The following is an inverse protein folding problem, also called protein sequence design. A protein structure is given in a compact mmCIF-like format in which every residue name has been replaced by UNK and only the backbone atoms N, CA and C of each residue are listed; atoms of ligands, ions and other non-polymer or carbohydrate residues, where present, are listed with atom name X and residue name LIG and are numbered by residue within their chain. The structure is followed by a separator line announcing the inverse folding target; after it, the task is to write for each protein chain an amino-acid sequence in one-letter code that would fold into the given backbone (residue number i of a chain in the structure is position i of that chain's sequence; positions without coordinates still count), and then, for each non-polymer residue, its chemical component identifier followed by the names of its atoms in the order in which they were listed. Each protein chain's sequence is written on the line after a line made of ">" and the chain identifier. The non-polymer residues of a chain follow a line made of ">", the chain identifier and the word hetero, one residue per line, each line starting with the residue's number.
data_IF_371025900097
#
_entry.id   IF_371025900097
#
_cell.length_a   1.000
_cell.length_b   1.000
_cell.length_c   1.000
_cell.angle_alpha   90.00
_cell.angle_beta   90.00
_cell.angle_gamma   90.00
#
_symmetry.space_group_name_H-M   'P 1'
#
loop_
_entity.id
_entity.type
_entity.pdbx_description
1 polymer ?
#
# COMPACT_ATOMS: atom_id res chain seq x y z
N UNK A 1 15.49 -22.30 24.88
CA UNK A 1 14.60 -22.15 23.87
C UNK A 1 14.59 -22.97 23.05
N UNK A 2 13.69 -24.00 22.59
CA UNK A 2 13.51 -25.14 21.20
C UNK A 2 13.01 -23.64 20.17
N UNK A 3 13.48 -23.70 19.21
CA UNK A 3 12.99 -23.31 18.17
C UNK A 3 11.55 -23.58 17.81
N UNK A 4 10.43 -22.66 16.98
CA UNK A 4 9.17 -23.34 17.32
C UNK A 4 9.17 -24.31 16.06
N UNK A 5 8.16 -25.43 16.15
CA UNK A 5 8.74 -26.84 15.18
C UNK A 5 8.08 -26.69 13.64
N UNK A 6 7.68 -25.08 13.73
CA UNK A 6 6.16 -25.01 12.31
C UNK A 6 7.28 -23.42 11.81
N UNK A 7 8.35 -23.54 11.81
CA UNK A 7 9.23 -22.25 11.79
C UNK A 7 9.71 -22.37 10.03
N UNK A 8 8.96 -21.93 9.03
CA UNK A 8 9.12 -21.92 7.65
C UNK A 8 10.42 -21.18 7.58
N UNK A 9 11.86 -21.82 7.27
CA UNK A 9 12.73 -21.80 6.91
C UNK A 9 12.96 -21.22 5.75
N UNK A 10 13.52 -19.69 5.55
CA UNK A 10 13.67 -19.49 3.76
C UNK A 10 15.18 -19.73 4.23
N UNK A 11 16.17 -20.28 2.91
CA UNK A 11 17.53 -20.15 2.99
C UNK A 11 17.94 -20.48 1.67
N UNK A 12 19.09 -19.53 1.48
CA UNK A 12 19.56 -19.53 0.65
C UNK A 12 21.23 -19.73 0.55
N UNK A 13 22.15 -20.29 -0.35
CA UNK A 13 23.62 -20.72 -0.02
C UNK A 13 24.49 -19.32 -0.97
N UNK A 14 24.96 -18.61 -0.75
CA UNK A 14 25.81 -17.57 -1.31
C UNK A 14 27.49 -18.20 -1.58
N UNK A 15 27.61 -18.96 -2.40
CA UNK A 15 28.75 -19.30 -3.06
C UNK A 15 29.99 -18.31 -3.73
N UNK A 16 30.49 -17.57 -3.34
CA UNK A 16 31.94 -16.56 -3.94
C UNK A 16 31.79 -15.33 -3.56
N UNK A 17 31.99 -14.62 -2.62
CA UNK A 17 32.11 -13.46 -2.04
C UNK A 17 30.83 -13.09 -0.90
N UNK A 18 31.83 -12.27 -0.29
CA UNK A 18 30.78 -12.42 0.97
C UNK A 18 29.55 -11.57 0.63
N UNK A 19 28.48 -11.59 0.91
CA UNK A 19 27.17 -10.47 0.32
C UNK A 19 27.51 -9.26 1.50
N UNK A 20 27.30 -8.13 0.08
CA UNK A 20 27.48 -6.69 1.10
C UNK A 20 26.73 -6.65 2.49
N UNK A 21 26.61 -5.42 2.97
CA UNK A 21 25.53 -5.17 3.69
C UNK A 21 24.71 -4.54 3.39
N UNK A 22 24.37 -4.69 1.77
CA UNK A 22 22.71 -4.16 1.53
C UNK A 22 21.84 -5.24 1.84
N UNK A 23 20.10 -4.54 1.61
CA UNK A 23 19.16 -5.44 1.76
C UNK A 23 19.37 -5.84 0.66
N UNK A 24 18.81 -7.25 0.69
CA UNK A 24 18.54 -8.41 -0.28
C UNK A 24 16.78 -8.67 -1.15
N UNK A 25 16.92 -7.74 -1.77
CA UNK A 25 15.50 -7.29 -2.42
C UNK A 25 14.84 -8.38 -3.27
N UNK A 26 15.96 -9.15 -3.93
CA UNK A 26 15.51 -10.07 -4.91
C UNK A 26 14.95 -11.45 -3.72
N UNK A 27 16.10 -12.36 -3.16
CA UNK A 27 15.48 -12.82 -1.78
C UNK A 27 14.20 -12.64 -1.12
N UNK A 28 14.06 -11.03 -0.64
CA UNK A 28 12.91 -10.80 -0.30
C UNK A 28 12.02 -11.16 -0.59
N UNK A 29 11.68 -10.35 -1.98
CA UNK A 29 10.35 -10.24 -3.03
C UNK A 29 9.97 -11.97 -3.81
N UNK A 30 10.95 -12.56 -3.70
CA UNK A 30 10.37 -13.79 -3.74
C UNK A 30 9.41 -14.93 -2.69
N UNK A 31 9.38 -14.22 -1.43
CA UNK A 31 8.52 -14.42 -0.06
C UNK A 31 6.96 -14.08 -0.80
N UNK A 32 6.82 -13.48 -1.74
CA UNK A 32 5.36 -13.22 -2.36
C UNK A 32 5.11 -11.68 -1.13
N UNK A 33 3.85 -11.26 -2.01
CA UNK A 33 3.84 -9.98 -1.66
C UNK A 33 2.85 -9.77 -0.09
N UNK A 34 2.08 -11.02 0.31
CA UNK A 34 1.23 -11.15 1.53
C UNK A 34 2.65 -10.99 2.32
N UNK A 35 3.70 -12.33 2.55
CA UNK A 35 4.54 -12.25 3.13
C UNK A 35 5.26 -10.90 4.15
N UNK A 36 5.34 -10.19 2.85
CA UNK A 36 6.11 -8.65 2.72
C UNK A 36 5.16 -7.97 3.41
N UNK A 37 4.15 -7.63 3.26
CA UNK A 37 3.13 -7.12 4.17
C UNK A 37 2.48 -7.22 5.19
N UNK A 38 2.80 -8.76 5.54
CA UNK A 38 2.84 -9.34 7.21
C UNK A 38 3.67 -8.96 7.85
N UNK A 39 5.05 -8.52 7.23
CA UNK A 39 5.96 -8.70 8.29
C UNK A 39 6.38 -7.13 7.96
N UNK A 40 6.16 -6.35 7.13
CA UNK A 40 5.59 -4.95 7.53
C UNK A 40 4.57 -4.73 8.36
N UNK A 41 3.75 -4.92 8.48
CA UNK A 41 2.75 -5.09 9.22
C UNK A 41 2.68 -5.35 10.42
N UNK A 42 3.24 -6.42 11.31
CA UNK A 42 4.02 -6.98 12.42
C UNK A 42 4.56 -5.83 12.73
N UNK A 43 5.38 -5.07 12.30
CA UNK A 43 5.91 -3.86 13.08
C UNK A 43 5.09 -3.02 13.77
N UNK A 44 4.36 -2.58 12.76
CA UNK A 44 2.45 -1.65 12.83
C UNK A 44 2.05 -2.15 14.22
N UNK A 45 1.45 -3.47 13.81
CA UNK A 45 0.62 -4.14 14.94
C UNK A 45 1.51 -4.02 16.30
N UNK A 46 3.09 -4.91 16.67
CA UNK A 46 3.65 -4.37 17.28
C UNK A 46 3.94 -3.54 18.31
N UNK A 47 3.93 -2.10 17.77
CA UNK A 47 4.05 -0.80 18.15
C UNK A 47 2.72 -0.55 18.52
N UNK A 48 1.51 -0.69 17.81
CA UNK A 48 -0.27 -0.78 18.30
C UNK A 48 -0.39 -1.38 19.43
N UNK A 49 0.30 -2.77 19.43
CA UNK A 49 -0.17 -3.22 20.99
C UNK A 49 0.45 -2.75 22.01
N UNK A 50 2.07 -2.98 21.21
CA UNK A 50 3.00 -2.01 23.04
C UNK A 50 2.14 -0.69 23.20
N UNK A 51 1.91 0.46 22.20
CA UNK A 51 1.27 1.72 22.63
C UNK A 51 0.05 1.68 23.34
N UNK A 52 -1.23 0.97 22.59
CA UNK A 52 -2.04 1.15 22.59
C UNK A 52 -3.33 -0.25 22.92
N UNK A 53 -3.04 -1.14 23.14
CA UNK A 53 -3.16 -2.45 23.51
C UNK A 53 -4.16 -3.24 22.58
N UNK A 54 -4.39 -3.07 21.30
CA UNK A 54 -4.88 -3.18 20.28
C UNK A 54 -4.63 -3.84 19.09
N UNK A 55 -5.28 -4.55 17.97
CA UNK A 55 -4.73 -4.89 16.92
C UNK A 55 -5.61 -4.32 16.34
N UNK A 56 -4.65 -3.72 15.02
CA UNK A 56 -5.21 -2.59 14.14
C UNK A 56 -6.05 -3.53 12.68
N UNK A 57 -7.45 -3.49 12.81
CA UNK A 57 -8.39 -4.38 11.83
C UNK A 57 -8.73 -3.21 10.87
N UNK A 58 -8.30 -1.84 11.21
CA UNK A 58 -9.31 -0.93 10.52
C UNK A 58 -9.37 -0.96 8.39
N UNK A 59 -7.78 -1.47 8.57
CA UNK A 59 -7.47 -1.21 6.97
C UNK A 59 -7.84 -2.31 6.10
N UNK A 60 -7.60 -3.56 7.00
CA UNK A 60 -8.36 -4.73 6.32
C UNK A 60 -9.97 -4.40 5.85
N UNK A 61 -10.69 -4.51 6.90
CA UNK A 61 -11.98 -3.90 6.34
C UNK A 61 -12.50 -2.86 5.51
N UNK A 62 -11.78 -1.40 5.80
CA UNK A 62 -11.83 -0.56 4.82
C UNK A 62 -11.64 -1.09 3.66
N UNK A 63 -10.39 -2.05 3.02
CA UNK A 63 -10.00 -2.30 1.90
C UNK A 63 -11.59 -3.45 1.35
N UNK A 64 -11.90 -4.50 2.59
CA UNK A 64 -12.88 -5.16 1.97
C UNK A 64 -14.33 -4.40 1.46
N UNK A 65 -14.48 -2.99 2.10
CA UNK A 65 -15.86 -2.18 1.66
C UNK A 65 -15.78 -1.61 0.63
N UNK A 66 -14.27 -1.04 -0.09
CA UNK A 66 -13.67 -0.54 -1.28
C UNK A 66 -14.24 -1.75 -1.90
N UNK A 67 -13.51 -2.73 -2.15
CA UNK A 67 -14.19 -3.68 -2.99
C UNK A 67 -15.69 -4.36 -3.06
N UNK A 68 -16.78 -4.29 -2.17
CA UNK A 68 -17.64 -4.70 -2.21
C UNK A 68 -18.41 -3.66 -2.52
N UNK A 69 -18.14 -2.32 -2.72
CA UNK A 69 -18.94 -1.22 -3.47
C UNK A 69 -17.99 -1.42 -4.44
N UNK A 70 -17.34 -1.67 -5.69
CA UNK A 70 -16.69 -1.91 -6.68
C UNK A 70 -16.11 -0.47 -6.85
N UNK A 71 -15.51 -0.01 -5.37
CA UNK A 71 -14.44 1.25 -5.83
C UNK A 71 -13.68 0.73 -6.50
N UNK A 72 -12.78 1.94 -7.34
CA UNK A 72 -11.59 1.86 -8.36
C UNK A 72 -10.89 2.71 -7.81
N UNK A 73 -9.91 1.91 -6.84
CA UNK A 73 -9.10 2.34 -6.02
C UNK A 73 -7.56 1.92 -5.90
N UNK A 74 -6.41 2.58 -6.26
CA UNK A 74 -4.78 1.83 -5.79
C UNK A 74 -4.41 2.20 -4.46
N UNK A 75 -3.85 1.12 -3.85
CA UNK A 75 -2.71 1.42 -3.08
C UNK A 75 -1.98 1.73 -3.49
N UNK A 76 -1.22 3.21 -2.94
CA UNK A 76 0.56 4.20 -3.37
C UNK A 76 1.18 4.41 -1.86
N UNK A 77 1.77 5.09 -2.02
CA UNK A 77 2.48 5.66 -0.87
C UNK A 77 3.47 4.91 -0.28
N UNK A 78 4.14 4.71 0.90
CA UNK A 78 4.89 3.39 1.63
C UNK A 78 4.33 2.05 1.52
N UNK A 79 3.14 1.57 1.39
CA UNK A 79 2.93 0.51 0.91
C UNK A 79 2.90 0.00 -0.17
N UNK A 80 2.90 0.96 -1.31
CA UNK A 80 3.45 0.92 -2.67
C UNK A 80 4.97 0.70 -2.95
N UNK A 81 5.89 1.23 -2.00
CA UNK A 81 7.61 1.36 -1.84
C UNK A 81 8.11 0.40 -1.46
N UNK A 82 7.33 -0.12 0.12
CA UNK A 82 7.46 -2.08 0.00
C UNK A 82 7.35 -2.75 -0.75
N UNK A 83 6.17 -2.48 -1.54
CA UNK A 83 5.82 -3.78 -2.74
C UNK A 83 7.31 -4.18 -3.75
N UNK A 84 7.52 -3.20 -4.03
CA UNK A 84 8.95 -2.76 -4.86
C UNK A 84 10.38 -2.53 -4.49
N UNK A 85 10.44 -2.34 -2.95
CA UNK A 85 11.72 -2.08 -2.57
C UNK A 85 11.99 -2.84 -1.01
N UNK A 86 12.54 -2.39 -0.50
CA UNK A 86 13.12 -2.74 0.50
C UNK A 86 11.90 -2.52 1.76
N UNK A 87 11.97 -3.70 2.67
CA UNK A 87 10.52 -3.00 3.93
C UNK A 87 10.97 -2.10 4.95
N UNK A 88 9.82 -1.36 4.84
CA UNK A 88 9.99 -0.41 6.24
C UNK A 88 9.03 -0.14 6.73
N UNK A 89 9.29 1.03 7.75
CA UNK A 89 8.27 1.60 8.19
C UNK A 89 7.34 2.74 7.85
N UNK A 90 5.69 2.48 7.89
CA UNK A 90 4.87 3.46 7.11
C UNK A 90 3.76 3.38 8.31
N UNK A 91 3.89 4.81 8.37
CA UNK A 91 2.49 5.62 9.50
C UNK A 91 0.75 5.91 8.88
N UNK A 92 0.72 5.16 7.26
CA UNK A 92 -0.66 5.03 7.12
C UNK A 92 -0.36 4.69 5.85
N UNK A 93 -1.71 3.99 5.34
CA UNK A 93 -2.48 3.40 4.22
C UNK A 93 -2.78 4.59 3.41
N UNK A 94 -2.16 4.86 2.41
CA UNK A 94 -2.13 5.61 0.97
C UNK A 94 -3.49 5.09 -0.19
N UNK A 95 -4.53 5.73 -0.17
CA UNK A 95 -5.34 4.70 -1.15
C UNK A 95 -5.83 5.80 -1.64
N UNK A 96 -5.48 5.47 -3.28
CA UNK A 96 -6.14 7.20 -4.38
C UNK A 96 -7.25 6.22 -4.83
N UNK A 97 -8.18 6.69 -4.94
CA UNK A 97 -9.62 6.75 -5.65
C UNK A 97 -9.79 7.45 -7.07
N UNK A 98 -10.33 6.81 -7.90
CA UNK A 98 -10.86 7.52 -8.79
C UNK A 98 -12.05 9.23 -8.80
N UNK A 99 -11.46 9.54 -8.94
CA UNK A 99 -12.41 10.64 -9.11
C UNK A 99 -13.58 11.05 -9.92
N UNK A 100 -14.37 9.95 -10.43
CA UNK A 100 -15.56 9.92 -11.52
C UNK A 100 -16.45 10.40 -10.82
N UNK A 101 -17.85 10.64 -11.39
CA UNK A 101 -18.67 11.03 -9.96
C UNK A 101 -19.62 9.96 -9.56
N UNK A 102 -19.31 8.20 -10.49
CA UNK A 102 -19.67 7.33 -10.30
C UNK A 102 -18.81 6.60 -9.52
N UNK A 103 -17.41 6.44 -9.40
CA UNK A 103 -16.44 6.17 -8.10
C UNK A 103 -16.74 7.01 -6.86
N UNK A 104 -17.04 8.25 -7.33
CA UNK A 104 -17.05 9.12 -6.04
C UNK A 104 -18.57 8.90 -5.43
N UNK A 105 -19.38 8.55 -5.67
CA UNK A 105 -20.64 7.73 -5.09
C UNK A 105 -20.33 6.76 -4.52
N UNK A 106 -19.43 5.60 -4.94
CA UNK A 106 -19.35 4.13 -4.84
C UNK A 106 -18.35 4.14 -3.17
N UNK A 107 -17.63 5.33 -3.76
CA UNK A 107 -16.49 5.70 -2.04
C UNK A 107 -17.31 6.04 -0.82
N UNK A 108 -17.92 6.78 -1.14
CA UNK A 108 -19.02 7.47 -0.56
C UNK A 108 -19.86 6.45 0.66
N UNK A 109 -20.04 6.17 -0.40
CA UNK A 109 -21.07 4.53 0.48
C UNK A 109 -20.41 3.85 0.89
N UNK A 110 -19.18 3.52 0.55
CA UNK A 110 -18.55 2.35 1.46
C UNK A 110 -17.55 2.93 2.14
N UNK A 111 -17.10 4.42 2.90
CA UNK A 111 -17.17 4.96 3.67
C UNK A 111 -18.22 5.45 4.79
N UNK A 112 -19.40 5.43 3.91
CA UNK A 112 -20.51 5.82 5.29
C UNK A 112 -20.78 3.97 5.91
N UNK A 113 -20.59 2.81 5.12
CA UNK A 113 -20.86 1.62 5.49
C UNK A 113 -19.68 1.32 6.37
N UNK A 114 -18.43 1.59 6.38
CA UNK A 114 -17.40 1.88 7.05
C UNK A 114 -17.36 2.62 8.80
N UNK A 115 -18.69 3.58 8.76
CA UNK A 115 -18.40 4.22 9.45
C UNK A 115 -17.81 5.36 9.90
N UNK A 116 -17.02 5.61 8.90
CA UNK A 116 -16.60 7.00 8.78
C UNK A 116 -17.24 8.80 9.07
N UNK A 117 -17.38 9.56 10.17
CA UNK A 117 -17.65 10.61 10.45
C UNK A 117 -18.16 11.47 9.29
N UNK A 118 -18.65 11.30 7.96
CA UNK A 118 -18.79 12.02 6.62
C UNK A 118 -19.50 12.89 6.91
N UNK A 119 -20.83 12.98 7.77
CA UNK A 119 -21.98 14.23 7.56
C UNK A 119 -21.01 15.25 8.53
N UNK A 120 -20.57 14.56 9.42
CA UNK A 120 -19.70 15.79 10.79
C UNK A 120 -18.32 16.63 9.79
N UNK A 121 -18.23 15.78 9.00
CA UNK A 121 -16.60 16.47 8.52
C UNK A 121 -17.26 17.09 7.14
N UNK A 122 -18.51 16.82 6.37
CA UNK A 122 -19.01 17.67 5.21
C UNK A 122 -18.72 17.17 4.08
N UNK A 123 -18.36 15.38 4.22
CA UNK A 123 -17.53 14.82 3.35
C UNK A 123 -18.99 14.94 2.30
N UNK A 124 -18.71 14.67 0.85
CA UNK A 124 -19.67 14.00 0.00
C UNK A 124 -19.08 13.44 -1.09
N UNK A 125 -19.53 13.22 -2.60
CA UNK A 125 -19.46 12.51 -3.61
C UNK A 125 -19.32 13.22 -4.24
N UNK A 126 -19.69 14.57 -4.67
CA UNK A 126 -18.93 15.56 -4.95
C UNK A 126 -17.73 16.45 -4.44
N UNK A 127 -17.13 16.09 -2.88
CA UNK A 127 -15.54 16.08 -2.86
C UNK A 127 -15.05 15.49 -3.39
N UNK A 128 -15.32 14.09 -3.16
CA UNK A 128 -14.89 13.07 -3.40
C UNK A 128 -14.52 13.10 -5.31
N UNK A 129 -15.53 13.78 -5.62
CA UNK A 129 -14.91 14.43 -7.51
C UNK A 129 -14.40 14.87 -7.86
N UNK A 130 -14.10 15.91 -6.53
CA UNK A 130 -12.75 17.30 -6.93
C UNK A 130 -11.52 16.61 -6.58
N UNK A 131 -10.60 17.61 -7.69
CA UNK A 131 -9.01 17.15 -7.49
C UNK A 131 -8.33 17.58 -6.16
N UNK A 132 -7.08 17.12 -5.91
CA UNK A 132 -6.68 17.62 -4.57
C UNK A 132 -7.53 17.41 -3.22
N UNK A 133 -8.09 16.67 -2.90
CA UNK A 133 -8.79 16.23 -2.09
C UNK A 133 -8.06 14.66 -1.31
N UNK A 134 -7.57 15.56 0.09
CA UNK A 134 -6.63 14.03 0.62
C UNK A 134 -7.91 13.76 1.85
N UNK A 135 -8.70 13.02 2.19
CA UNK A 135 -9.46 12.22 3.32
C UNK A 135 -8.92 11.67 4.04
N UNK A 136 -8.79 12.21 5.55
CA UNK A 136 -7.60 11.21 6.57
C UNK A 136 -8.40 10.80 7.72
N UNK A 137 -8.22 9.40 7.56
CA UNK A 137 -9.17 8.76 9.14
C UNK A 137 -8.13 7.96 9.95
N UNK A 138 -8.41 7.97 11.11
CA UNK A 138 -7.37 7.39 12.28
C UNK A 138 -6.34 8.39 12.50
N UNK A 139 -5.31 7.55 13.07
CA UNK A 139 -4.12 8.56 13.88
C UNK A 139 -2.89 7.65 13.44
N UNK A 140 -1.67 8.04 13.36
CA UNK A 140 -0.71 7.43 13.27
C UNK A 140 -0.47 5.99 14.12
N UNK A 141 -0.20 5.03 14.29
CA UNK A 141 0.48 4.63 12.53
C UNK A 141 -0.56 3.53 11.65
N UNK A 142 -1.54 4.23 12.30
CA UNK A 142 -3.21 3.42 11.19
C UNK A 142 -3.61 4.18 10.60
N UNK A 143 -3.13 5.45 10.11
CA UNK A 143 -3.88 6.32 9.92
C UNK A 143 -4.57 5.90 8.54
N UNK A 144 -5.47 6.25 8.09
CA UNK A 144 -5.54 6.13 6.59
C UNK A 144 -5.78 6.86 5.78
N UNK A 145 -5.14 7.15 4.67
CA UNK A 145 -5.24 8.46 3.80
C UNK A 145 -6.02 8.43 2.37
N UNK A 146 -7.03 9.29 2.65
CA UNK A 146 -8.05 8.79 0.66
C UNK A 146 -7.84 9.88 -0.44
N UNK A 147 -7.20 9.60 -1.00
CA UNK A 147 -6.81 10.64 -2.08
C UNK A 147 -7.64 10.60 -3.48
N UNK A 148 -7.68 11.75 -3.87
CA UNK A 148 -8.31 11.78 -5.10
C UNK A 148 -7.77 12.31 -6.52
N UNK A 149 -6.41 12.87 -6.51
CA UNK A 149 -5.03 13.20 -6.89
C UNK A 149 -3.75 12.94 -6.53
N UNK A 150 -2.85 12.34 -7.19
CA UNK A 150 -1.13 12.56 -7.49
C UNK A 150 -0.65 13.01 -8.32
N UNK A 151 0.40 13.38 -7.94
CA UNK A 151 1.36 14.15 -8.63
C UNK A 151 1.52 13.50 -9.74
N UNK A 152 2.00 14.10 -10.84
CA UNK A 152 2.92 13.19 -11.72
C UNK A 152 1.98 11.77 -12.97
N UNK A 153 0.89 11.74 -12.10
CA UNK A 153 0.23 10.46 -13.17
C UNK A 153 -1.55 10.43 -12.84
N UNK A 154 -1.58 10.34 -14.02
CA UNK A 154 -3.38 10.31 -14.03
C UNK A 154 -3.87 9.07 -13.53
N UNK A 155 -5.39 9.04 -13.11
CA UNK A 155 -5.66 7.83 -12.45
C UNK A 155 -6.26 6.60 -13.53
N UNK A 156 -6.73 7.40 -14.97
CA UNK A 156 -7.19 6.30 -15.91
C UNK A 156 -6.43 5.04 -16.06
N UNK A 157 -4.93 6.15 -16.46
CA UNK A 157 -3.39 5.65 -16.72
C UNK A 157 -3.08 4.31 -16.26
N UNK A 158 -3.01 5.03 -14.90
CA UNK A 158 -2.19 4.12 -13.98
C UNK A 158 -3.61 2.74 -12.99
N UNK A 159 -4.81 2.73 -13.47
CA UNK A 159 -5.46 1.89 -13.46
C UNK A 159 -5.81 1.03 -14.65
N UNK A 160 -4.99 1.53 -15.61
CA UNK A 160 -4.91 0.33 -16.84
C UNK A 160 -3.76 -0.31 -16.55
N UNK A 161 -2.74 -0.16 -15.44
CA UNK A 161 -1.26 -0.59 -15.49
C UNK A 161 -1.32 -1.04 -14.21
N UNK A 162 -2.41 -1.50 -13.18
CA UNK A 162 -2.72 -1.67 -12.34
C UNK A 162 -2.05 -3.03 -11.60
N UNK A 163 -1.12 -3.16 -10.66
CA UNK A 163 -0.88 -4.50 -10.15
C UNK A 163 -1.82 -5.14 -8.96
N UNK A 164 -2.19 -6.43 -9.82
CA UNK A 164 -2.96 -6.81 -8.48
C UNK A 164 -2.26 -7.55 -7.40
N UNK A 165 -2.90 -7.90 -6.48
CA UNK A 165 -1.95 -7.98 -4.99
C UNK A 165 -2.64 -8.56 -3.89
N UNK A 166 -2.22 -9.12 -2.98
CA UNK A 166 -3.21 -9.58 -1.86
C UNK A 166 -2.40 -8.64 -0.93
N UNK A 167 -3.46 -7.86 -0.01
CA UNK A 167 -3.18 -7.14 1.07
C UNK A 167 -3.88 -7.83 2.45
N UNK A 168 -3.78 -8.38 3.83
CA UNK A 168 -4.35 -9.33 4.61
C UNK A 168 -5.45 -10.22 4.36
N UNK A 169 -5.40 -10.77 2.95
CA UNK A 169 -6.24 -11.67 2.51
C UNK A 169 -6.94 -11.16 1.79
N UNK A 170 -6.96 -9.66 1.73
CA UNK A 170 -7.95 -9.31 0.74
C UNK A 170 -6.94 -8.93 -0.65
N UNK A 171 -7.80 -9.28 -2.11
CA UNK A 171 -7.45 -8.72 -3.35
C UNK A 171 -7.26 -7.36 -3.45
N UNK A 172 -6.39 -6.52 -4.08
CA UNK A 172 -5.66 -5.28 -3.91
C UNK A 172 -5.45 -4.91 -5.10
N UNK A 173 -5.60 -3.50 -5.34
CA UNK A 173 -4.85 -2.71 -6.69
C UNK A 173 -3.80 -2.21 -6.13
N UNK A 174 -2.58 -2.13 -6.69
CA UNK A 174 -1.04 -1.39 -6.11
C UNK A 174 -1.00 -0.37 -7.95
N UNK A 175 -0.34 0.74 -7.97
CA UNK A 175 -0.46 1.64 -8.49
C UNK A 175 1.21 0.78 -9.38
N UNK A 176 1.59 1.08 -10.32
CA UNK A 176 2.54 0.13 -11.06
C UNK A 176 3.81 0.82 -10.96
N UNK A 177 4.85 0.10 -10.84
CA UNK A 177 6.29 0.40 -10.42
C UNK A 177 6.75 1.93 -10.99
N UNK A 178 6.35 1.54 -12.64
CA UNK A 178 6.74 2.71 -13.44
C UNK A 178 6.03 3.89 -12.71
N UNK A 179 5.00 3.81 -12.64
CA UNK A 179 3.91 5.34 -12.46
C UNK A 179 4.29 5.71 -11.02
N UNK A 180 4.20 4.78 -9.85
CA UNK A 180 4.89 5.12 -8.59
C UNK A 180 6.11 5.79 -8.96
N UNK A 181 7.37 5.64 -9.38
CA UNK A 181 8.33 5.92 -10.07
C UNK A 181 8.13 7.18 -10.72
N UNK A 182 7.65 7.33 -11.14
CA UNK A 182 7.00 8.61 -11.69
C UNK A 182 6.42 9.77 -10.94
N UNK A 183 5.16 9.27 -10.34
CA UNK A 183 4.92 9.89 -9.09
C UNK A 183 6.14 10.53 -8.03
N UNK A 184 6.79 9.73 -7.55
CA UNK A 184 7.61 9.74 -6.41
C UNK A 184 8.81 11.10 -6.54
N UNK A 185 9.47 10.89 -8.26
CA UNK A 185 10.36 11.75 -9.27
C UNK A 185 9.64 12.96 -9.12
N UNK A 186 8.48 13.32 -9.52
CA UNK A 186 7.60 14.50 -9.48
C UNK A 186 7.11 14.93 -8.16
N UNK A 187 7.34 14.32 -7.18
CA UNK A 187 7.76 14.81 -5.98
C UNK A 187 8.66 15.35 -5.09
N UNK A 188 9.97 14.71 -5.81
CA UNK A 188 11.18 15.36 -5.57
C UNK A 188 11.82 14.42 -3.66
N UNK A 189 11.23 13.14 -3.55
CA UNK A 189 11.03 12.26 -2.90
C UNK A 189 12.21 10.91 -2.96
N UNK A 190 13.87 12.15 -3.05
CA UNK A 190 15.08 11.24 -3.80
C UNK A 190 15.14 10.09 -2.50
N UNK A 191 14.47 9.56 -0.90
CA UNK A 191 14.59 8.30 0.08
C UNK A 191 13.89 7.76 -0.85
N UNK A 192 12.65 7.91 -1.34
CA UNK A 192 11.67 6.91 -2.29
C UNK A 192 12.64 6.25 -3.24
N UNK A 193 13.18 7.12 -4.02
CA UNK A 193 13.59 6.54 -5.06
C UNK A 193 14.89 5.69 -4.99
N UNK A 194 15.51 5.68 -3.80
CA UNK A 194 16.82 5.19 -3.78
C UNK A 194 16.18 3.89 -3.69
N UNK A 195 15.44 3.28 -2.52
CA UNK A 195 14.79 2.50 -2.43
C UNK A 195 14.15 1.28 -3.49
N UNK A 196 13.64 2.58 -4.22
CA UNK A 196 13.24 1.84 -5.81
C UNK A 196 13.78 1.40 -7.13
N UNK A 197 15.24 2.42 -7.02
CA UNK A 197 16.42 2.03 -7.88
C UNK A 197 17.12 0.80 -7.63
N UNK A 198 17.08 0.23 -6.18
CA UNK A 198 17.82 -0.68 -5.85
C UNK A 198 17.30 -2.40 -6.56
N UNK A 199 16.18 -2.19 -7.46
CA UNK A 199 15.24 -3.44 -7.74
C UNK A 199 15.48 -3.70 -9.45
N UNK A 200 15.94 -4.72 -9.61
CA UNK A 200 16.40 -4.90 -11.14
C UNK A 200 14.91 -5.72 -11.84
N UNK A 201 14.03 -5.43 -11.19
CA UNK A 201 12.32 -5.71 -11.79
C UNK A 201 12.06 -4.84 -13.33
N UNK A 202 12.51 -4.77 -14.38
CA UNK A 202 12.01 -4.38 -15.32
C UNK A 202 11.41 -5.48 -15.96
N UNK A 203 9.87 -5.56 -16.03
CA UNK A 203 8.88 -6.18 -16.01
C UNK A 203 9.69 -7.15 -17.59
N UNK A 204 9.57 -8.41 -17.40
CA UNK A 204 9.92 -9.12 -18.93
C UNK A 204 8.86 -9.46 -19.47
N UNK A 205 9.11 -8.76 -20.51
CA UNK A 205 7.22 -9.38 -21.40
C UNK A 205 7.15 -10.61 -22.01
N UNK A 206 6.17 -11.15 -21.02
CA UNK A 206 5.33 -12.59 -21.38
C UNK A 206 5.69 -12.94 -23.11
N UNK A 207 7.03 -14.02 -23.00
CA UNK A 207 6.47 -14.94 -24.75
C UNK A 207 5.79 -15.59 -25.11
#
# INVERSE_FOLDING_TARGET
>A
MGIPQNSVWKTRLVQCGFPDRSFDIEFWQEQGDEAIFAAAWEMVELAEEISHGRKPTLQRELLQLLNEFEVEYLIIGGFAVMKYGEPRYTKDLDVWVHNSPQNSLRAVEALKKFGAPLDHDGVTAETFAGKQVVYQIGIAPVRIDILTEITGVEFPNAWRKRVASTFFGVPVHFISLDDLVANKHALGRSSDLKDLTQNPKRATPEK
#
